data_IF_352405693076
#
_entry.id   IF_352405693076
#
_cell.length_a   1.000
_cell.length_b   1.000
_cell.length_c   1.000
_cell.angle_alpha   90.00
_cell.angle_beta   90.00
_cell.angle_gamma   90.00
#
_symmetry.space_group_name_H-M   'P 1'
#
loop_
_entity.id
_entity.type
_entity.pdbx_description
1 polymer ?
#
# COMPACT_ATOMS: atom_id res chain seq x y z
N UNK A 1 3.63 -2.74 21.86
CA UNK A 1 3.25 -2.90 20.75
C UNK A 1 4.08 -2.28 20.16
N UNK A 2 4.88 -2.72 19.31
CA UNK A 2 5.88 -2.42 18.39
C UNK A 2 5.19 -2.58 17.07
N UNK A 3 4.45 -2.52 16.35
CA UNK A 3 4.34 -2.98 15.02
C UNK A 3 4.79 -1.41 14.40
N UNK A 4 4.65 -1.45 13.14
CA UNK A 4 4.90 -0.36 12.53
C UNK A 4 3.74 0.79 12.72
N UNK A 5 4.10 2.03 12.66
CA UNK A 5 3.02 3.02 12.46
C UNK A 5 2.69 3.50 11.03
N UNK A 6 1.07 3.80 10.68
CA UNK A 6 0.77 4.45 9.73
C UNK A 6 0.72 5.87 9.71
N UNK A 7 1.95 6.36 8.86
CA UNK A 7 2.22 7.73 9.00
C UNK A 7 1.46 8.38 7.66
N UNK A 8 0.86 7.62 6.70
CA UNK A 8 -0.12 8.57 5.36
C UNK A 8 -1.04 7.28 5.03
N UNK A 9 -1.91 8.13 4.62
CA UNK A 9 -2.89 6.84 3.89
C UNK A 9 -3.72 7.54 2.77
N UNK A 10 -3.48 7.02 1.73
CA UNK A 10 -4.40 7.75 0.30
C UNK A 10 -5.32 6.98 -0.30
N UNK A 11 -7.11 7.26 0.12
CA UNK A 11 -7.77 6.00 -0.14
C UNK A 11 -8.14 6.34 -2.02
N UNK A 12 -8.64 5.15 -2.75
CA UNK A 12 -8.87 5.47 -3.92
C UNK A 12 -9.41 4.28 -4.35
N UNK A 13 -10.89 4.21 -5.13
CA UNK A 13 -11.30 3.31 -5.57
C UNK A 13 -11.89 2.12 -5.00
N UNK A 14 -12.19 2.22 -3.65
CA UNK A 14 -12.57 1.13 -2.95
C UNK A 14 -11.19 0.60 -1.98
N UNK A 15 -10.01 0.97 -2.54
CA UNK A 15 -8.81 0.81 -1.97
C UNK A 15 -8.07 1.47 -1.58
N UNK A 16 -6.64 1.36 -1.24
CA UNK A 16 -6.13 2.23 -0.33
C UNK A 16 -4.77 2.05 -0.28
N UNK A 17 -3.56 3.26 0.20
CA UNK A 17 -2.43 3.04 -0.10
C UNK A 17 -1.93 3.33 1.34
N UNK A 18 -1.09 2.70 2.16
CA UNK A 18 -0.79 3.08 3.74
C UNK A 18 0.84 3.03 3.31
N UNK A 19 0.84 4.31 4.06
CA UNK A 19 2.87 4.31 4.11
C UNK A 19 2.92 3.99 6.11
N UNK A 20 3.83 3.20 5.16
CA UNK A 20 4.19 2.33 7.33
C UNK A 20 5.82 2.73 7.93
N UNK A 21 5.32 3.22 8.67
CA UNK A 21 7.22 3.63 9.28
C UNK A 21 7.06 2.35 10.24
N UNK A 22 8.35 1.62 9.89
CA UNK A 22 8.87 0.26 11.09
C UNK A 22 9.44 1.36 12.03
N UNK A 23 9.71 0.14 13.18
CA UNK A 23 10.49 1.09 13.78
C UNK A 23 12.11 0.73 13.64
N UNK A 24 12.37 0.23 12.52
CA UNK A 24 13.44 0.38 12.21
C UNK A 24 14.05 0.07 10.65
N UNK A 25 14.54 0.88 9.87
CA UNK A 25 14.75 0.38 8.65
C UNK A 25 13.69 1.99 8.23
N UNK A 26 13.70 1.37 6.28
CA UNK A 26 13.00 2.48 5.72
C UNK A 26 11.61 2.39 5.39
N UNK A 27 10.55 3.62 5.50
CA UNK A 27 9.35 3.63 5.37
C UNK A 27 9.24 2.31 3.84
N UNK A 28 7.34 1.78 3.87
CA UNK A 28 7.25 0.91 2.84
C UNK A 28 5.61 1.20 3.23
N UNK A 29 5.32 0.65 1.98
CA UNK A 29 4.21 0.75 1.20
C UNK A 29 2.76 -0.81 1.30
N UNK A 30 1.86 -0.34 1.66
CA UNK A 30 0.83 -1.60 1.66
C UNK A 30 -0.26 -1.34 0.84
N UNK A 31 -0.61 -1.59 0.17
CA UNK A 31 -1.59 -1.02 -0.87
C UNK A 31 -2.85 -2.26 -0.83
N UNK A 32 -3.94 -2.16 -0.52
CA UNK A 32 -5.16 -2.87 -0.05
C UNK A 32 -6.42 -2.77 -0.76
N UNK A 33 -6.82 -3.90 -1.36
CA UNK A 33 -8.31 -3.90 -2.19
C UNK A 33 -9.25 -5.18 -1.53
N UNK A 34 -10.33 -5.18 -1.49
CA UNK A 34 -10.89 -6.57 -1.63
C UNK A 34 -10.68 -7.37 -0.76
N UNK A 35 -9.75 -6.71 0.31
CA UNK A 35 -9.45 -8.18 1.77
C UNK A 35 -8.10 -8.27 0.77
N UNK A 36 -7.69 -7.85 0.40
CA UNK A 36 -6.28 -8.34 -0.38
C UNK A 36 -5.27 -7.14 0.07
N UNK A 37 -4.12 -7.27 0.32
CA UNK A 37 -3.08 -6.68 0.38
C UNK A 37 -1.88 -7.20 -0.49
N UNK A 38 -0.89 -5.89 -0.64
CA UNK A 38 0.45 -6.09 -1.14
C UNK A 38 1.24 -5.13 -0.37
N UNK A 39 2.93 -5.56 0.00
CA UNK A 39 4.02 -4.74 -0.06
C UNK A 39 4.42 -4.25 -0.74
N UNK A 40 5.30 -3.17 -0.61
CA UNK A 40 6.42 -2.58 -2.00
C UNK A 40 7.40 -1.65 -1.10
N UNK A 41 8.22 -1.54 -1.50
CA UNK A 41 8.95 -0.36 -0.96
C UNK A 41 9.29 1.17 -1.85
N UNK A 42 8.35 0.77 -2.89
CA UNK A 42 8.73 2.36 -3.50
C UNK A 42 6.85 2.83 -3.93
N UNK A 43 6.70 3.92 -3.82
CA UNK A 43 5.52 4.28 -3.83
C UNK A 43 4.80 4.07 -5.52
N UNK A 44 5.45 4.26 -6.34
CA UNK A 44 5.23 3.66 -7.82
C UNK A 44 4.42 2.35 -7.55
N UNK A 45 5.27 1.23 -6.83
CA UNK A 45 5.23 -0.09 -6.88
C UNK A 45 3.51 -0.07 -6.15
N UNK A 46 3.68 0.70 -5.02
CA UNK A 46 2.64 0.54 -4.50
C UNK A 46 1.45 0.91 -5.33
N UNK A 47 1.09 1.92 -6.45
CA UNK A 47 0.33 2.44 -6.76
C UNK A 47 -0.26 1.36 -8.42
N UNK A 48 0.98 0.58 -8.54
CA UNK A 48 0.66 -0.53 -9.60
C UNK A 48 -0.08 -1.46 -8.96
N UNK A 49 0.51 -1.80 -7.89
CA UNK A 49 -0.14 -3.25 -6.96
C UNK A 49 -1.68 -2.73 -6.99
N UNK A 50 -1.70 -1.37 -6.33
CA UNK A 50 -3.18 -1.05 -6.17
C UNK A 50 -3.91 -1.29 -7.38
N UNK A 51 -3.65 -0.54 -8.46
CA UNK A 51 -4.30 -0.67 -9.61
C UNK A 51 -4.38 -2.34 -10.39
N UNK A 52 -3.89 -3.30 -9.33
CA UNK A 52 -3.82 -4.68 -10.08
C UNK A 52 -5.11 -5.30 -8.92
N UNK A 53 -4.69 -4.96 -7.93
CA UNK A 53 -5.80 -5.50 -7.11
C UNK A 53 -7.16 -4.84 -7.30
N UNK A 54 -7.38 -3.48 -8.16
CA UNK A 54 -8.77 -3.07 -8.33
C UNK A 54 -9.31 -3.66 -9.88
N UNK A 55 -8.47 -4.30 -10.10
CA UNK A 55 -8.73 -5.07 -11.78
C UNK A 55 -8.45 -3.81 -12.69
N UNK A 56 -7.79 -2.64 -12.57
CA UNK A 56 -8.06 -1.70 -13.41
C UNK A 56 -6.24 -1.56 -14.09
N UNK A 57 -6.27 -3.14 -14.15
CA UNK A 57 -4.97 -3.32 -15.10
C UNK A 57 -5.24 -2.88 -16.94
N UNK A 58 -4.27 -2.60 -17.23
CA UNK A 58 -4.71 -2.09 -18.79
C UNK A 58 -4.15 -3.40 -19.42
N UNK A 59 -5.05 -3.75 -20.77
CA UNK A 59 -5.28 -5.13 -21.09
C UNK A 59 -4.65 -4.06 -22.66
#
# INVERSE_FOLDING_TARGET
MYGPEVISRTDRDGGYIETLMPVRGEVYYRSCAGGTCRYSSDLWQAEMYLDQLLGHSLS
#
